data_IF_468702906929
#
_entry.id   IF_468702906929
#
_cell.length_a   1.000
_cell.length_b   1.000
_cell.length_c   1.000
_cell.angle_alpha   90.00
_cell.angle_beta   90.00
_cell.angle_gamma   90.00
#
_symmetry.space_group_name_H-M   'P 1'
#
loop_
_entity.id
_entity.type
_entity.pdbx_description
1 polymer ?
#
# COMPACT_ATOMS: atom_id res chain seq x y z
N UNK A 1 -25.58 -23.24 0.82
CA UNK A 1 -24.73 -23.71 1.13
C UNK A 1 -23.48 -22.66 2.00
N UNK A 2 -24.02 -22.50 3.61
CA UNK A 2 -23.26 -21.65 3.97
C UNK A 2 -21.55 -21.64 4.38
N UNK A 3 -20.44 -21.27 3.64
CA UNK A 3 -19.59 -21.93 3.64
C UNK A 3 -18.93 -21.39 5.42
N UNK A 4 -18.57 -22.51 6.22
CA UNK A 4 -18.32 -21.95 7.44
C UNK A 4 -16.67 -21.45 7.18
N UNK A 5 -16.92 -19.89 7.42
CA UNK A 5 -15.37 -19.11 7.37
C UNK A 5 -14.62 -19.65 8.78
N UNK A 6 -13.06 -20.67 8.99
CA UNK A 6 -12.95 -21.35 10.00
C UNK A 6 -12.39 -20.05 10.46
N UNK A 7 -12.64 -20.00 11.74
CA UNK A 7 -11.72 -18.72 12.36
C UNK A 7 -10.58 -19.47 13.54
N UNK A 8 -9.43 -19.57 12.40
CA UNK A 8 -7.97 -19.60 13.24
C UNK A 8 -7.82 -19.10 14.41
N UNK A 9 -7.58 -19.90 15.42
CA UNK A 9 -7.04 -19.98 17.09
C UNK A 9 -6.14 -18.39 17.04
N UNK A 10 -5.90 -17.49 18.05
CA UNK A 10 -5.50 -16.40 18.09
C UNK A 10 -3.69 -16.71 18.24
N UNK A 11 -3.62 -17.66 18.50
CA UNK A 11 -1.85 -18.29 18.46
C UNK A 11 -1.36 -18.48 17.06
N UNK A 12 -2.09 -19.51 16.54
CA UNK A 12 -1.62 -19.33 14.82
C UNK A 12 -1.55 -18.25 13.90
N UNK A 13 -2.72 -17.07 14.38
CA UNK A 13 -2.66 -15.92 13.89
C UNK A 13 -1.58 -15.52 14.05
N UNK A 14 -1.03 -15.32 14.95
CA UNK A 14 0.36 -14.81 15.63
C UNK A 14 1.59 -15.11 14.98
N UNK A 15 1.58 -16.46 14.98
CA UNK A 15 2.76 -17.05 14.63
C UNK A 15 3.02 -17.01 13.30
N UNK A 16 1.68 -16.76 12.50
CA UNK A 16 1.81 -16.88 10.65
C UNK A 16 1.82 -15.35 10.38
N UNK A 17 1.36 -14.29 11.19
CA UNK A 17 2.30 -13.13 11.46
C UNK A 17 3.62 -12.37 11.32
N UNK A 18 3.68 -12.84 12.46
CA UNK A 18 5.48 -12.63 12.50
C UNK A 18 6.08 -14.01 11.95
N UNK A 19 6.15 -14.62 11.21
CA UNK A 19 6.55 -15.45 9.82
C UNK A 19 6.19 -14.63 8.90
N UNK A 20 5.06 -14.29 8.39
CA UNK A 20 4.30 -13.36 7.82
C UNK A 20 5.55 -12.47 6.73
N UNK A 21 5.73 -12.47 5.42
CA UNK A 21 7.04 -11.84 4.68
C UNK A 21 6.33 -11.02 3.30
N UNK A 22 7.03 -10.08 3.30
CA UNK A 22 6.45 -9.66 1.90
C UNK A 22 6.21 -10.63 0.92
N UNK A 23 4.92 -10.28 -0.01
CA UNK A 23 4.60 -10.97 -0.94
C UNK A 23 5.65 -10.75 -2.35
N UNK A 24 6.92 -11.39 -2.26
CA UNK A 24 8.01 -11.29 -2.93
C UNK A 24 7.36 -12.39 -4.80
N UNK A 25 6.09 -12.82 -4.69
CA UNK A 25 5.47 -13.49 -5.62
C UNK A 25 4.61 -12.22 -6.21
N UNK A 26 3.83 -11.87 -5.53
CA UNK A 26 2.63 -10.47 -6.36
C UNK A 26 3.88 -9.46 -6.34
N UNK A 27 4.53 -8.94 -5.52
CA UNK A 27 5.13 -7.49 -5.75
C UNK A 27 6.49 -7.69 -5.52
N UNK A 28 7.17 -6.73 -6.47
CA UNK A 28 8.64 -6.23 -6.04
C UNK A 28 9.08 -5.54 -5.34
N UNK A 29 9.96 -5.26 -5.02
CA UNK A 29 10.92 -3.82 -4.22
C UNK A 29 11.05 -3.16 -5.18
N UNK A 30 11.67 -3.51 -6.77
CA UNK A 30 12.19 -2.82 -7.32
C UNK A 30 11.89 -3.04 -8.72
N UNK A 31 11.53 -2.12 -9.85
CA UNK A 31 11.00 -2.80 -11.47
C UNK A 31 12.16 -2.97 -11.80
N UNK A 32 11.93 -4.46 -12.88
CA UNK A 32 12.36 -5.09 -13.61
C UNK A 32 13.74 -4.27 -14.60
N UNK A 33 14.80 -4.51 -14.12
CA UNK A 33 16.16 -3.76 -15.25
C UNK A 33 16.35 -2.13 -14.46
N UNK A 34 16.10 -1.85 -13.23
CA UNK A 34 16.51 -0.99 -12.80
C UNK A 34 17.02 -1.04 -11.61
N UNK A 35 18.01 -0.36 -11.44
CA UNK A 35 18.94 -0.27 -10.31
C UNK A 35 18.24 -0.23 -8.88
N UNK A 36 18.40 -0.85 -7.55
CA UNK A 36 17.65 -0.48 -6.54
C UNK A 36 18.64 0.72 -6.71
N UNK A 37 18.47 1.95 -5.96
CA UNK A 37 18.87 3.36 -5.50
C UNK A 37 19.11 3.10 -4.82
N UNK A 38 20.04 3.73 -3.94
CA UNK A 38 20.46 3.76 -1.76
C UNK A 38 19.31 4.97 -1.93
N UNK A 39 19.13 4.58 -0.56
CA UNK A 39 18.25 5.17 0.03
C UNK A 39 18.95 6.66 0.19
N UNK A 40 18.10 7.38 -0.19
CA UNK A 40 18.78 9.34 0.53
C UNK A 40 17.44 9.62 1.45
N UNK A 41 18.22 10.71 2.21
CA UNK A 41 16.88 11.77 2.88
C UNK A 41 16.39 12.21 1.90
N UNK A 42 15.18 12.22 2.11
CA UNK A 42 14.25 12.82 1.05
C UNK A 42 14.21 14.45 1.26
N UNK A 43 13.91 15.30 0.05
CA UNK A 43 14.18 16.20 0.34
C UNK A 43 12.59 17.09 0.70
N UNK A 44 12.91 18.41 1.34
CA UNK A 44 11.91 19.34 1.37
C UNK A 44 10.32 19.44 0.20
N UNK A 45 11.05 19.32 -0.83
CA UNK A 45 10.37 19.61 -2.13
C UNK A 45 9.54 18.43 -2.29
N UNK A 46 10.81 17.29 -2.67
CA UNK A 46 9.64 15.75 -2.34
C UNK A 46 8.59 15.46 -1.48
N UNK A 47 8.93 16.18 -0.39
CA UNK A 47 7.72 16.03 0.84
C UNK A 47 6.59 16.34 0.54
N UNK A 48 7.19 18.13 0.08
CA UNK A 48 5.41 18.70 -0.03
C UNK A 48 4.85 17.74 -1.39
N UNK A 49 5.88 17.67 -2.32
CA UNK A 49 5.01 16.85 -3.48
C UNK A 49 3.82 15.41 -3.74
N UNK A 50 4.70 14.89 -2.46
CA UNK A 50 3.69 13.67 -1.70
C UNK A 50 2.98 13.59 -0.47
N UNK A 51 2.83 14.86 0.28
CA UNK A 51 1.94 15.03 0.97
C UNK A 51 0.22 14.71 0.80
N UNK A 52 -0.09 15.13 -0.20
CA UNK A 52 -1.32 14.55 -0.93
C UNK A 52 -1.53 13.26 -0.89
N UNK A 53 -0.29 12.57 -1.80
CA UNK A 53 -0.08 10.80 -1.41
C UNK A 53 -0.23 10.34 -0.36
N UNK A 54 0.75 11.01 0.51
CA UNK A 54 -0.20 10.66 1.86
C UNK A 54 -1.02 10.53 3.02
N UNK A 55 -1.23 11.78 2.38
CA UNK A 55 -3.11 11.91 3.13
C UNK A 55 -4.12 11.37 2.69
N UNK A 56 -3.75 10.89 1.24
CA UNK A 56 -4.27 9.55 0.77
C UNK A 56 -4.51 8.17 1.24
N UNK A 57 -3.09 7.83 1.32
CA UNK A 57 -2.87 6.52 1.68
C UNK A 57 -3.97 6.15 3.54
N UNK A 58 -3.06 7.23 3.84
CA UNK A 58 -4.31 7.05 5.44
C UNK A 58 -5.83 7.52 5.39
N UNK A 59 -6.12 8.30 4.79
CA UNK A 59 -7.66 8.17 4.33
C UNK A 59 -8.66 7.27 4.39
N UNK A 60 -9.55 6.55 5.28
CA UNK A 60 -10.02 5.35 5.48
C UNK A 60 -9.21 4.27 6.06
N UNK A 61 -7.85 4.43 6.37
CA UNK A 61 -7.48 3.37 6.63
C UNK A 61 -8.07 2.86 8.05
N UNK A 62 -8.86 3.51 8.71
CA UNK A 62 -9.04 3.08 9.75
C UNK A 62 -8.03 3.45 10.62
N UNK A 63 -8.46 3.62 12.38
CA UNK A 63 -7.94 3.40 13.71
C UNK A 63 -6.65 1.94 14.17
N UNK A 64 -7.72 0.98 12.37
CA UNK A 64 -6.96 -0.21 12.62
C UNK A 64 -7.11 -0.91 13.96
N UNK A 65 -7.76 -0.04 15.11
CA UNK A 65 -7.99 -1.21 16.01
C UNK A 65 -9.09 -2.35 15.90
N UNK A 66 -8.67 -3.19 17.10
CA UNK A 66 -9.57 -4.17 17.55
C UNK A 66 -9.94 -4.21 18.98
N UNK A 67 -10.68 -4.10 19.81
CA UNK A 67 -11.20 -4.11 20.73
C UNK A 67 -10.09 -5.52 21.89
N UNK A 68 -9.10 -4.87 22.48
CA UNK A 68 -8.65 -5.78 23.24
C UNK A 68 -9.07 -6.61 23.51
N UNK A 69 -10.68 -6.95 24.17
CA UNK A 69 -11.22 -8.04 24.22
C UNK A 69 -11.67 -8.98 23.93
N UNK A 70 -11.90 -8.43 21.93
CA UNK A 70 -11.56 -9.59 21.25
C UNK A 70 -10.96 -9.28 19.81
N UNK A 71 -9.74 -10.25 20.23
CA UNK A 71 -8.45 -10.39 19.67
C UNK A 71 -8.82 -10.96 18.24
N UNK A 72 -9.80 -11.55 18.06
CA UNK A 72 -10.60 -12.21 16.51
C UNK A 72 -11.17 -11.76 15.71
N UNK A 73 -11.97 -9.93 16.64
CA UNK A 73 -12.25 -9.42 15.00
C UNK A 73 -11.15 -8.93 14.49
N UNK A 74 -11.62 -8.94 13.05
CA UNK A 74 -10.88 -8.11 11.96
C UNK A 74 -10.77 -6.23 12.58
N UNK A 75 -9.48 -5.81 12.16
CA UNK A 75 -9.52 -4.45 12.32
C UNK A 75 -10.50 -3.67 12.22
N UNK A 76 -10.86 -2.29 12.37
CA UNK A 76 -11.99 -1.24 11.52
C UNK A 76 -10.72 -0.83 10.59
N UNK A 77 -11.01 -0.74 9.09
CA UNK A 77 -10.94 -0.27 8.40
C UNK A 77 -12.00 0.09 7.35
N UNK A 78 -12.25 1.48 7.41
CA UNK A 78 -13.48 1.66 6.64
C UNK A 78 -13.48 1.61 5.11
N UNK A 79 -11.95 2.11 4.30
CA UNK A 79 -11.67 1.96 3.41
C UNK A 79 -10.56 1.01 3.00
N UNK A 80 -10.78 -0.17 2.85
CA UNK A 80 -10.15 -1.59 2.51
C UNK A 80 -8.77 -1.40 1.21
N UNK A 81 -10.05 -1.01 0.38
CA UNK A 81 -9.31 -0.65 -1.13
C UNK A 81 -9.38 0.90 -1.58
N UNK A 82 -8.31 1.26 -2.20
CA UNK A 82 -8.27 2.42 -2.39
C UNK A 82 -7.53 2.65 -4.27
N UNK A 83 -7.85 3.13 -4.82
CA UNK A 83 -7.09 3.56 -5.83
C UNK A 83 -6.83 5.10 -6.07
N UNK A 84 -5.55 5.43 -6.52
CA UNK A 84 -5.44 6.25 -7.11
C UNK A 84 -4.66 6.48 -8.31
N UNK A 85 -4.51 7.99 -8.94
CA UNK A 85 -3.60 7.68 -10.33
C UNK A 85 -2.95 9.17 -9.92
N UNK A 86 -2.06 8.43 -10.73
CA UNK A 86 -0.55 9.61 -10.55
C UNK A 86 -0.12 9.80 -12.02
N UNK A 87 0.09 10.86 -12.77
CA UNK A 87 0.77 11.14 -14.33
C UNK A 87 1.84 11.49 -14.20
N UNK A 88 2.64 10.42 -14.60
CA UNK A 88 4.10 10.68 -14.75
C UNK A 88 4.56 9.55 -15.80
N UNK A 89 5.15 9.92 -16.84
CA UNK A 89 5.95 9.03 -17.80
C UNK A 89 7.44 8.62 -16.54
N UNK A 90 7.66 7.50 -17.57
CA UNK A 90 8.65 6.47 -17.15
C UNK A 90 9.92 6.69 -16.63
N UNK A 91 10.40 7.78 -17.07
CA UNK A 91 11.61 8.18 -16.73
C UNK A 91 11.46 10.38 -16.25
N UNK A 92 10.70 10.20 -16.12
CA UNK A 92 10.06 11.37 -15.14
C UNK A 92 10.83 11.63 -13.62
N UNK A 93 10.95 12.83 -13.49
CA UNK A 93 11.37 13.34 -12.10
C UNK A 93 10.00 12.65 -11.25
N UNK A 94 8.90 12.75 -11.50
CA UNK A 94 7.33 12.11 -10.62
C UNK A 94 7.58 11.36 -10.28
N UNK A 95 8.38 10.33 -10.64
CA UNK A 95 8.97 8.74 -10.78
C UNK A 95 9.44 8.43 -9.81
N UNK A 96 10.45 9.46 -10.16
CA UNK A 96 11.63 9.48 -8.47
C UNK A 96 10.94 10.20 -6.84
N UNK A 97 9.77 10.63 -7.19
CA UNK A 97 9.01 11.32 -6.08
C UNK A 97 8.28 9.59 -5.87
N UNK A 98 7.74 9.00 -6.64
CA UNK A 98 6.77 7.93 -6.13
C UNK A 98 7.85 6.72 -5.52
N UNK A 99 8.92 6.50 -5.74
CA UNK A 99 10.43 5.54 -4.83
C UNK A 99 10.87 6.12 -3.86
N UNK A 100 10.78 7.42 -3.62
CA UNK A 100 11.47 8.60 -2.56
C UNK A 100 10.18 8.22 -1.65
N UNK A 101 8.66 8.45 -2.33
CA UNK A 101 7.37 8.10 -1.02
C UNK A 101 7.39 6.91 -0.79
N UNK A 102 7.99 5.66 -1.40
CA UNK A 102 7.29 4.16 -1.29
C UNK A 102 8.40 3.85 -0.05
N UNK A 103 9.75 4.47 -0.12
CA UNK A 103 10.97 4.28 0.37
C UNK A 103 10.46 5.18 2.43
N UNK A 104 9.85 6.15 1.80
CA UNK A 104 9.87 6.83 3.09
C UNK A 104 8.55 6.06 3.80
N UNK A 105 7.55 5.42 3.66
CA UNK A 105 6.40 4.94 3.80
C UNK A 105 7.11 3.37 4.65
N UNK A 106 7.27 2.80 3.78
CA UNK A 106 7.99 1.36 4.18
C UNK A 106 9.23 1.70 5.62
N UNK A 107 9.46 2.88 5.92
CA UNK A 107 10.60 2.81 6.51
C UNK A 107 11.50 2.81 6.49
N UNK A 108 12.10 2.72 5.10
CA UNK A 108 13.43 2.88 4.85
C UNK A 108 14.26 4.20 4.76
N UNK A 109 13.90 5.15 4.93
CA UNK A 109 14.48 6.20 4.92
C UNK A 109 14.95 6.43 6.58
N UNK A 110 14.03 5.73 7.30
CA UNK A 110 13.85 5.80 9.04
C UNK A 110 15.13 4.88 8.76
N UNK A 111 15.40 3.57 8.43
CA UNK A 111 16.93 2.55 8.24
C UNK A 111 17.67 3.40 7.99
N UNK A 112 18.21 3.67 6.90
CA UNK A 112 19.20 4.65 6.39
C UNK A 112 19.70 5.55 7.66
N UNK A 113 19.06 6.49 8.10
CA UNK A 113 18.74 7.82 9.43
C UNK A 113 19.65 6.82 10.34
N UNK A 114 18.89 5.69 11.32
CA UNK A 114 19.14 4.75 12.04
C UNK A 114 21.31 4.94 12.37
N UNK A 115 21.48 5.41 10.93
CA UNK A 115 23.48 5.29 10.82
C UNK A 115 24.37 3.95 11.70
N UNK A 116 23.44 2.53 12.13
CA UNK A 116 24.29 1.77 12.60
C UNK A 116 23.68 0.38 12.90
N UNK A 117 24.36 -0.94 12.95
CA UNK A 117 23.12 -2.07 12.79
C UNK A 117 22.63 -2.48 14.10
N UNK A 118 22.70 -1.57 15.69
CA UNK A 118 21.48 -1.70 16.74
C UNK A 118 20.52 -0.92 16.46
N UNK A 119 20.21 0.47 16.32
CA UNK A 119 19.33 1.10 15.72
C UNK A 119 18.43 0.38 14.60
N UNK A 120 19.25 0.01 13.51
CA UNK A 120 18.58 -0.68 12.29
C UNK A 120 17.93 -2.28 12.88
N UNK A 121 18.65 -2.80 13.60
CA UNK A 121 18.09 -3.76 14.46
C UNK A 121 16.64 -3.78 15.34
N UNK A 122 16.66 -2.14 16.40
CA UNK A 122 15.86 -1.69 17.00
C UNK A 122 14.64 -1.95 16.03
N UNK A 123 14.63 -0.62 14.73
CA UNK A 123 13.61 -0.44 13.55
C UNK A 123 13.31 -1.87 13.33
N UNK A 124 14.06 -2.85 13.09
CA UNK A 124 13.23 -4.47 12.27
C UNK A 124 12.22 -4.87 13.40
N UNK A 125 12.84 -4.82 14.76
CA UNK A 125 12.26 -4.78 16.17
C UNK A 125 10.89 -4.40 16.02
N UNK A 126 11.09 -3.09 16.21
CA UNK A 126 9.43 -1.69 16.28
C UNK A 126 8.73 -2.31 14.77
N UNK A 127 9.16 -2.35 13.96
CA UNK A 127 8.29 -3.27 12.53
C UNK A 127 7.29 -4.32 12.91
N UNK A 128 8.44 -5.17 13.21
CA UNK A 128 7.64 -6.56 14.08
C UNK A 128 6.67 -6.29 15.03
N UNK A 129 6.88 -5.93 16.08
CA UNK A 129 6.11 -4.94 16.98
C UNK A 129 4.66 -4.45 16.59
N UNK A 130 4.88 -4.04 15.83
CA UNK A 130 3.58 -3.25 15.08
C UNK A 130 2.82 -4.02 14.24
N UNK A 131 3.58 -5.23 13.61
CA UNK A 131 2.98 -5.92 13.41
C UNK A 131 1.75 -7.00 13.98
N UNK A 132 2.21 -7.39 14.86
CA UNK A 132 1.93 -8.10 15.81
C UNK A 132 0.98 -6.90 17.05
N UNK A 133 1.41 -5.84 16.65
CA UNK A 133 -0.01 -4.54 17.78
C UNK A 133 -0.77 -4.10 16.80
N UNK A 134 -1.94 -5.39 15.81
CA UNK A 134 -2.37 -5.51 15.17
C UNK A 134 -3.99 -4.46 16.11
N UNK A 135 -3.69 -5.01 17.30
CA UNK A 135 -5.22 -4.45 17.85
C UNK A 135 -5.28 -3.01 18.59
N UNK A 136 -3.90 -1.70 18.01
CA UNK A 136 -3.78 -0.67 18.80
C UNK A 136 -4.06 0.11 17.52
N UNK A 137 -4.55 1.68 17.66
CA UNK A 137 -4.82 2.32 17.01
C UNK A 137 -2.92 2.64 15.63
N UNK A 138 -3.47 2.53 14.76
CA UNK A 138 -2.79 2.93 13.47
C UNK A 138 -1.96 4.62 13.44
N UNK A 139 -0.70 4.76 13.92
CA UNK A 139 -0.04 5.93 13.21
C UNK A 139 0.24 6.03 12.06
N UNK A 140 0.83 7.69 11.74
CA UNK A 140 1.05 7.96 10.37
C UNK A 140 2.49 7.67 10.10
N UNK A 141 3.20 6.80 11.78
CA UNK A 141 4.76 6.46 10.90
C UNK A 141 4.73 5.03 11.61
N UNK A 142 3.65 4.45 11.27
CA UNK A 142 3.34 2.87 11.41
C UNK A 142 4.00 2.67 9.59
N UNK A 143 4.91 1.37 9.60
CA UNK A 143 5.48 1.16 8.30
C UNK A 143 4.62 0.48 7.61
N UNK A 144 4.12 0.71 6.25
CA UNK A 144 3.41 0.15 4.97
C UNK A 144 4.64 -0.97 4.61
N UNK A 145 3.65 -1.78 3.58
CA UNK A 145 4.77 -2.63 2.69
C UNK A 145 3.95 -1.62 1.38
N UNK A 146 5.51 -1.81 0.65
CA UNK A 146 5.16 -0.89 -0.69
C UNK A 146 6.19 -1.71 -1.62
N UNK A 147 5.40 -2.23 -3.07
CA UNK A 147 6.24 -3.08 -3.78
C UNK A 147 4.84 -2.45 -5.40
N UNK A 148 5.91 -2.66 -6.17
CA UNK A 148 5.56 -3.02 -7.55
C UNK A 148 4.98 -4.30 -7.95
N UNK A 149 3.38 -3.72 -8.66
CA UNK A 149 3.05 -4.84 -9.36
C UNK A 149 3.46 -5.16 -10.67
N UNK A 150 3.65 -6.32 -11.30
CA UNK A 150 4.41 -6.53 -12.36
C UNK A 150 3.00 -6.81 -13.42
N UNK A 151 2.89 -6.77 -14.62
CA UNK A 151 1.78 -7.75 -15.71
C UNK A 151 2.04 -8.49 -16.44
N UNK A 152 3.64 -9.27 -15.24
CA UNK A 152 3.69 -10.89 -16.07
C UNK A 152 2.54 -12.08 -15.50
N UNK A 153 2.23 -12.95 -16.36
CA UNK A 153 1.36 -13.80 -15.95
C UNK A 153 1.20 -14.54 -14.15
N UNK A 154 2.41 -14.97 -13.92
CA UNK A 154 2.78 -15.59 -12.53
C UNK A 154 2.51 -14.62 -11.54
N UNK A 155 3.19 -13.03 -12.06
CA UNK A 155 2.96 -12.08 -10.46
C UNK A 155 1.17 -11.52 -11.11
N UNK A 156 0.67 -11.58 -11.80
CA UNK A 156 -1.16 -11.25 -11.62
C UNK A 156 -1.76 -12.58 -10.96
N UNK A 157 -1.30 -13.65 -11.25
CA UNK A 157 -1.95 -14.58 -10.23
C UNK A 157 -1.95 -15.28 -9.36
N UNK A 158 -0.26 -14.89 -8.37
CA UNK A 158 0.09 -14.24 -7.16
C UNK A 158 -0.76 -13.13 -6.75
N UNK A 159 -1.00 -11.58 -7.33
CA UNK A 159 -1.98 -10.64 -6.84
C UNK A 159 -3.27 -11.18 -6.83
N UNK A 160 -4.05 -11.82 -7.90
CA UNK A 160 -4.87 -12.53 -7.41
C UNK A 160 -5.33 -13.02 -5.94
N UNK A 161 -4.38 -14.04 -5.67
CA UNK A 161 -4.57 -14.24 -4.49
C UNK A 161 -4.00 -13.51 -3.24
N UNK A 162 -3.28 -12.30 -3.08
CA UNK A 162 -2.96 -11.67 -2.29
C UNK A 162 -3.81 -11.46 -1.23
N UNK A 163 -3.46 -11.48 0.20
CA UNK A 163 -3.71 -10.99 1.46
C UNK A 163 -2.58 -10.11 1.83
N UNK A 164 -3.07 -9.04 1.91
CA UNK A 164 -1.80 -8.09 3.10
C UNK A 164 -1.63 -8.18 4.10
N UNK A 165 -0.67 -8.59 4.59
CA UNK A 165 0.04 -8.83 6.00
C UNK A 165 -0.02 -7.15 7.14
N UNK A 166 0.21 -6.12 6.25
CA UNK A 166 -0.29 -5.23 6.75
C UNK A 166 -0.51 -4.00 5.92
N UNK A 167 -1.01 -2.69 6.12
CA UNK A 167 -0.92 -1.72 5.35
C UNK A 167 -0.22 -2.10 4.02
N UNK A 168 -0.24 -1.71 2.89
CA UNK A 168 0.24 -2.20 1.55
C UNK A 168 -0.20 -0.62 0.60
N UNK A 169 0.89 -0.62 -0.05
CA UNK A 169 0.86 0.67 -0.99
C UNK A 169 1.54 -0.89 -2.08
N UNK A 170 0.58 -0.73 -3.05
CA UNK A 170 0.42 -1.51 -4.90
C UNK A 170 1.09 -0.21 -5.66
N UNK A 171 2.23 -0.25 -6.65
CA UNK A 171 2.23 0.78 -7.67
C UNK A 171 2.37 0.12 -9.09
N UNK A 172 1.51 0.55 -9.56
CA UNK A 172 1.96 0.10 -10.81
C UNK A 172 1.62 0.85 -11.91
N UNK A 173 3.40 0.57 -13.12
CA UNK A 173 3.93 1.46 -13.64
C UNK A 173 3.66 0.92 -15.47
N UNK A 174 3.19 2.11 -15.98
CA UNK A 174 3.20 1.70 -17.81
C UNK A 174 2.30 0.73 -18.00
N UNK A 175 1.44 0.36 -16.92
CA UNK A 175 0.76 -1.27 -17.43
C UNK A 175 -0.37 -1.14 -18.75
N UNK A 176 -0.46 -2.18 -19.38
CA UNK A 176 -1.84 -2.22 -20.57
C UNK A 176 -3.27 -1.97 -19.86
N UNK A 177 -4.20 -1.05 -20.30
CA UNK A 177 -5.53 -0.93 -19.70
C UNK A 177 -6.22 -1.82 -19.19
N UNK A 178 -6.25 -2.83 -19.92
CA UNK A 178 -7.19 -3.95 -19.99
C UNK A 178 -6.13 -5.10 -18.99
N UNK A 179 -5.16 -5.19 -18.76
CA UNK A 179 -4.89 -5.94 -17.86
C UNK A 179 -4.66 -4.90 -16.40
N UNK A 180 -4.44 -3.83 -15.97
CA UNK A 180 -4.71 -2.85 -15.27
C UNK A 180 -6.07 -2.99 -14.95
N UNK A 181 -7.07 -2.48 -15.46
CA UNK A 181 -8.64 -2.86 -15.06
C UNK A 181 -8.83 -4.40 -14.58
N UNK A 182 -8.48 -5.44 -14.87
CA UNK A 182 -8.64 -6.46 -14.51
C UNK A 182 -7.83 -6.71 -13.46
N UNK A 183 -7.09 -6.43 -12.93
CA UNK A 183 -6.15 -6.68 -12.12
C UNK A 183 -6.73 -5.76 -10.60
N UNK A 184 -6.98 -4.73 -10.99
CA UNK A 184 -7.55 -3.74 -9.82
C UNK A 184 -9.14 -3.99 -8.87
N UNK A 185 -9.87 -4.22 -10.32
CA UNK A 185 -11.23 -5.16 -10.11
C UNK A 185 -11.04 -6.24 -9.78
N UNK A 186 -10.15 -7.47 -9.69
CA UNK A 186 -9.87 -8.31 -8.96
C UNK A 186 -10.18 -8.52 -7.36
N UNK A 187 -9.19 -7.28 -7.58
CA UNK A 187 -8.41 -6.76 -5.84
C UNK A 187 -9.53 -6.47 -5.07
N UNK A 188 -10.65 -5.32 -6.16
CA UNK A 188 -11.19 -4.58 -5.14
C UNK A 188 -12.64 -5.91 -5.01
N UNK A 189 -12.69 -6.33 -5.44
CA UNK A 189 -13.92 -7.79 -5.42
C UNK A 189 -13.43 -8.60 -3.86
N UNK A 190 -12.09 -8.77 -4.30
CA UNK A 190 -10.90 -9.30 -2.97
C UNK A 190 -11.03 -8.85 -1.68
N UNK A 191 -10.91 -7.44 -1.93
CA UNK A 191 -11.09 -6.16 -0.29
C UNK A 191 -11.57 -6.52 0.51
N UNK A 192 -13.00 -7.18 0.90
CA UNK A 192 -13.77 -7.42 1.91
C UNK A 192 -13.08 -8.14 2.84
N UNK A 193 -12.18 -9.07 2.66
CA UNK A 193 -11.30 -10.38 3.32
C UNK A 193 -10.14 -9.40 3.86
N UNK A 194 -9.63 -8.36 2.96
CA UNK A 194 -8.49 -7.51 3.71
C UNK A 194 -8.19 -7.50 5.19
N UNK A 195 -7.63 -7.74 5.57
CA UNK A 195 -7.36 -7.27 7.54
C UNK A 195 -6.74 -6.05 7.38
N UNK A 196 -6.19 -5.49 6.14
CA UNK A 196 -5.35 -4.22 6.10
C UNK A 196 -5.02 -3.30 4.95
N UNK A 197 -5.39 -2.08 4.88
CA UNK A 197 -5.84 -1.71 4.35
C UNK A 197 -5.01 -1.25 2.59
N UNK A 198 -5.28 -1.84 1.93
CA UNK A 198 -4.44 -1.79 0.36
C UNK A 198 -4.76 -0.63 -0.43
N UNK A 199 -3.71 -0.19 -1.43
CA UNK A 199 -3.97 1.55 -1.88
C UNK A 199 -3.51 0.97 -3.47
N UNK A 200 -3.48 1.36 -4.12
CA UNK A 200 -2.78 1.11 -5.51
C UNK A 200 -2.93 2.20 -5.71
N UNK A 201 -1.64 2.63 -6.76
CA UNK A 201 -1.71 3.93 -7.56
C UNK A 201 -0.84 3.36 -8.78
N UNK A 202 -2.08 3.84 -9.38
CA UNK A 202 -1.85 3.56 -10.98
C UNK A 202 -0.79 5.31 -11.44
N UNK A 203 0.51 4.68 -12.18
CA UNK A 203 1.36 5.54 -12.90
C UNK A 203 1.27 5.70 -13.99
N UNK A 204 1.06 6.71 -14.90
CA UNK A 204 0.80 6.68 -16.34
C UNK A 204 1.16 7.91 -16.73
N UNK A 205 1.78 8.15 -17.86
CA UNK A 205 1.65 9.61 -18.62
C UNK A 205 0.57 10.51 -18.90
N UNK A 206 -0.29 9.56 -19.17
CA UNK A 206 -1.70 10.20 -19.45
C UNK A 206 -3.38 9.30 -18.69
N UNK A 207 -3.53 9.60 -17.45
CA UNK A 207 -4.18 8.63 -16.66
C UNK A 207 -5.78 9.10 -16.88
N UNK A 208 -6.17 9.77 -17.82
CA UNK A 208 -7.60 10.41 -18.28
C UNK A 208 -8.43 8.94 -18.86
N UNK A 209 -7.85 8.29 -19.13
CA UNK A 209 -8.83 7.01 -20.02
C UNK A 209 -9.43 5.88 -18.97
N UNK A 210 -7.70 5.58 -18.41
CA UNK A 210 -8.06 4.63 -17.23
C UNK A 210 -8.54 5.00 -16.17
N UNK A 211 -8.71 6.04 -16.01
CA UNK A 211 -9.35 6.92 -14.65
C UNK A 211 -11.20 6.58 -14.80
N UNK A 212 -11.49 7.38 -16.35
CA UNK A 212 -12.90 6.87 -16.88
C UNK A 212 -13.37 5.31 -16.57
N UNK A 213 -12.51 4.87 -17.23
CA UNK A 213 -12.39 3.40 -16.90
C UNK A 213 -12.92 2.95 -15.76
N UNK A 214 -12.06 2.82 -14.76
CA UNK A 214 -11.76 2.60 -13.50
C UNK A 214 -13.04 3.12 -12.72
N UNK A 215 -13.93 4.56 -13.24
CA UNK A 215 -15.02 4.85 -12.40
C UNK A 215 -15.99 4.29 -13.22
N UNK A 216 -16.41 4.22 -14.49
CA UNK A 216 -17.44 3.47 -14.83
C UNK A 216 -17.27 1.77 -14.48
N UNK A 217 -16.51 0.88 -14.07
CA UNK A 217 -16.22 -0.16 -13.55
C UNK A 217 -16.97 0.18 -11.94
N UNK A 218 -17.30 1.21 -11.15
CA UNK A 218 -17.56 1.47 -9.84
C UNK A 218 -17.02 1.75 -8.87
N UNK A 219 -15.31 1.70 -9.53
CA UNK A 219 -14.31 2.56 -8.60
C UNK A 219 -13.78 3.80 -7.79
N UNK A 220 -14.02 4.06 -6.79
CA UNK A 220 -13.53 5.25 -6.70
C UNK A 220 -12.24 5.28 -6.51
N UNK A 221 -11.81 6.37 -7.99
CA UNK A 221 -10.70 7.02 -8.04
C UNK A 221 -10.32 8.26 -7.41
N UNK A 222 -8.83 8.49 -6.92
CA UNK A 222 -8.54 9.70 -6.58
C UNK A 222 -7.78 9.85 -7.47
N UNK A 223 -7.37 11.47 -7.90
CA UNK A 223 -6.64 12.17 -8.01
C UNK A 223 -5.14 12.71 -7.33
N UNK A 224 -4.31 12.25 -7.35
CA UNK A 224 -2.97 13.10 -6.44
C UNK A 224 -2.24 14.33 -6.96
N UNK A 225 -2.75 14.58 -8.31
CA UNK A 225 -2.18 15.86 -9.11
C UNK A 225 -1.71 17.34 -8.61
N UNK A 226 -2.37 17.49 -7.47
CA UNK A 226 -2.98 18.76 -7.05
C UNK A 226 -3.20 19.23 -4.98
N UNK A 227 -2.02 19.48 -4.68
CA UNK A 227 -2.26 19.94 -3.44
C UNK A 227 -3.45 21.25 -3.39
N UNK A 228 -3.84 21.39 -3.85
CA UNK A 228 -5.08 22.21 -4.04
C UNK A 228 -6.62 22.41 -4.01
N UNK A 229 -6.69 20.51 -4.27
CA UNK A 229 -8.00 20.45 -4.42
C UNK A 229 -8.09 19.90 -2.68
N UNK A 230 -8.69 21.59 -2.07
CA UNK A 230 -9.05 21.76 -0.81
C UNK A 230 -10.38 21.23 -0.81
N UNK A 231 -10.95 19.92 -0.42
CA UNK A 231 -12.27 19.43 -0.54
C UNK A 231 -13.31 20.74 0.12
N UNK A 232 -14.40 21.24 -0.95
CA UNK A 232 -15.88 21.60 -0.71
C UNK A 232 -16.11 20.53 0.49
N UNK A 233 -16.28 20.73 1.85
CA UNK A 233 -16.73 20.36 3.31
C UNK A 233 -17.91 21.61 3.39
N UNK A 234 -18.66 21.51 3.12
CA UNK A 234 -19.74 22.38 3.44
C UNK A 234 -20.70 22.34 2.29
N UNK A 235 -22.02 21.00 2.62
CA UNK A 235 -22.91 20.73 2.66
C UNK A 235 -23.23 19.49 3.51
#
# INVERSE_FOLDING_TARGET
MAEVVSVQPPARRLLATLSARFDGAALRVALPGQPIQAACAPTAAQTAQWAPLQAWCFLGAGDGSSPLLQPTRAPRVEQRFSVAVWPAAANSARRDVIEAFSRHLDGSHQLLAAGGAWAGLLLRLRVKACDVAWWRRRRPTDPWDCGYALNEPAARAALARFEPRRATLVVAVDWPEAALLDAITGMARSSPRFLHPVRWLVVQPDPSDITERLRSAGLRVESCDNPTSTHDMNR
#
